data_IF_041434516536
#
_entry.id   IF_041434516536
#
_cell.length_a   1.000
_cell.length_b   1.000
_cell.length_c   1.000
_cell.angle_alpha   90.00
_cell.angle_beta   90.00
_cell.angle_gamma   90.00
#
_symmetry.space_group_name_H-M   'P 1'
#
loop_
_entity.id
_entity.type
_entity.pdbx_description
1 polymer ?
#
# COMPACT_ATOMS: atom_id res chain seq x y z
N UNK A 1 -31.24 13.24 -20.52
CA UNK A 1 -30.98 11.64 -20.54
C UNK A 1 -31.66 10.60 -21.13
N UNK A 2 -31.61 10.02 -22.13
CA UNK A 2 -32.27 9.39 -22.68
C UNK A 2 -32.81 8.16 -22.08
N UNK A 3 -33.91 6.94 -22.55
CA UNK A 3 -34.20 5.80 -21.32
C UNK A 3 -32.86 4.87 -21.93
N UNK A 4 -32.49 4.61 -23.63
CA UNK A 4 -31.37 4.06 -23.74
C UNK A 4 -30.18 4.28 -23.16
N UNK A 5 -29.99 5.44 -22.77
CA UNK A 5 -28.31 5.96 -22.11
C UNK A 5 -28.41 5.28 -20.67
N UNK A 6 -29.95 5.62 -19.76
CA UNK A 6 -30.36 5.36 -18.76
C UNK A 6 -29.84 3.36 -18.41
N UNK A 7 -30.50 2.95 -19.53
CA UNK A 7 -30.43 1.48 -19.47
C UNK A 7 -28.76 1.19 -19.39
N UNK A 8 -28.37 1.52 -20.29
CA UNK A 8 -27.03 1.20 -20.52
C UNK A 8 -25.84 1.67 -19.79
N UNK A 9 -26.10 2.66 -18.66
CA UNK A 9 -25.33 2.86 -17.41
C UNK A 9 -25.94 1.87 -16.51
N UNK A 10 -27.03 1.60 -16.54
CA UNK A 10 -27.28 0.57 -14.98
C UNK A 10 -26.82 -0.63 -15.66
N UNK A 11 -26.95 -1.10 -16.52
CA UNK A 11 -26.18 -2.49 -17.39
C UNK A 11 -24.43 -2.35 -17.08
N UNK A 12 -24.28 -1.27 -17.11
CA UNK A 12 -22.72 -1.05 -17.09
C UNK A 12 -22.49 -0.90 -15.80
N UNK A 13 -22.85 -0.28 -14.83
CA UNK A 13 -22.64 -0.13 -13.41
C UNK A 13 -23.30 -2.03 -12.30
N UNK A 14 -23.92 -2.23 -13.16
CA UNK A 14 -24.31 -3.72 -12.52
C UNK A 14 -23.67 -5.00 -12.76
N UNK A 15 -22.86 -4.79 -14.38
CA UNK A 15 -21.80 -6.06 -14.27
C UNK A 15 -21.23 -6.23 -13.32
N UNK A 16 -20.38 -7.49 -13.31
CA UNK A 16 -19.73 -7.89 -11.85
C UNK A 16 -18.28 -7.16 -12.31
N UNK A 17 -17.70 -7.32 -13.79
CA UNK A 17 -16.31 -6.46 -13.78
C UNK A 17 -17.05 -5.10 -14.67
N UNK A 18 -16.10 -4.18 -14.37
CA UNK A 18 -16.12 -3.02 -15.31
C UNK A 18 -15.29 -3.52 -16.75
N UNK A 19 -15.51 -3.18 -18.33
CA UNK A 19 -14.75 -3.87 -19.16
C UNK A 19 -13.16 -2.76 -19.20
N UNK A 20 -13.63 -1.45 -18.78
CA UNK A 20 -12.09 -1.00 -18.76
C UNK A 20 -11.38 -1.91 -17.36
N UNK A 21 -11.42 -2.61 -16.38
CA UNK A 21 -10.97 -3.07 -15.60
C UNK A 21 -10.69 -4.97 -15.93
N UNK A 22 -11.56 -5.26 -16.72
CA UNK A 22 -11.48 -6.65 -17.24
C UNK A 22 -10.01 -6.58 -18.12
N UNK A 23 -10.14 -5.27 -19.03
CA UNK A 23 -9.19 -5.09 -20.32
C UNK A 23 -7.20 -4.93 -19.29
N UNK A 24 -7.69 -4.12 -18.57
CA UNK A 24 -6.24 -3.95 -17.34
C UNK A 24 -6.02 -4.86 -16.60
N UNK A 25 -6.62 -5.60 -16.35
CA UNK A 25 -6.38 -6.78 -15.73
C UNK A 25 -5.90 -7.98 -16.78
N UNK A 26 -6.92 -8.68 -17.77
CA UNK A 26 -5.84 -9.07 -18.96
C UNK A 26 -4.40 -8.59 -19.51
N UNK A 27 -4.25 -7.46 -19.53
CA UNK A 27 -2.82 -6.73 -19.84
C UNK A 27 -1.22 -6.53 -18.59
N UNK A 28 -1.95 -6.63 -17.47
CA UNK A 28 -0.91 -7.01 -16.54
C UNK A 28 -1.05 -8.41 -16.49
N UNK A 29 -1.94 -9.35 -16.71
CA UNK A 29 -1.61 -11.02 -16.36
C UNK A 29 -0.35 -11.15 -17.76
N UNK A 30 -0.72 -10.38 -19.11
CA UNK A 30 0.42 -10.56 -20.31
C UNK A 30 1.64 -10.03 -19.90
N UNK A 31 1.87 -8.78 -19.16
CA UNK A 31 2.80 -8.78 -18.70
C UNK A 31 3.57 -9.38 -17.50
N UNK A 32 3.11 -10.02 -16.67
CA UNK A 32 3.97 -10.95 -15.86
C UNK A 32 4.81 -11.90 -15.99
N UNK A 33 5.84 -12.00 -15.81
CA UNK A 33 6.97 -13.42 -16.26
C UNK A 33 6.12 -14.44 -16.32
N UNK A 34 6.55 -15.42 -16.95
CA UNK A 34 6.03 -17.02 -17.06
C UNK A 34 5.63 -17.51 -15.69
N UNK A 35 6.91 -17.31 -14.25
CA UNK A 35 7.06 -17.46 -13.52
C UNK A 35 5.97 -17.17 -12.08
N UNK A 36 5.82 -16.24 -12.36
CA UNK A 36 4.84 -15.13 -11.65
C UNK A 36 3.26 -15.32 -12.12
N UNK A 37 2.96 -16.22 -13.16
CA UNK A 37 1.50 -16.52 -13.68
C UNK A 37 0.89 -17.42 -12.94
N UNK A 38 1.14 -17.78 -11.67
CA UNK A 38 0.20 -18.93 -10.99
C UNK A 38 -1.39 -18.78 -10.45
N UNK A 39 -1.90 -20.07 -9.77
CA UNK A 39 -2.95 -19.48 -9.36
C UNK A 39 -3.49 -18.93 -8.34
N UNK A 40 -2.34 -18.96 -7.79
CA UNK A 40 -1.89 -17.97 -6.85
C UNK A 40 -2.17 -16.16 -6.53
N UNK A 41 -1.33 -15.94 -8.00
CA UNK A 41 -1.19 -14.77 -8.50
C UNK A 41 -2.82 -13.61 -8.32
N UNK A 42 -2.69 -12.49 -7.64
CA UNK A 42 -3.71 -11.92 -7.76
C UNK A 42 -3.55 -11.37 -8.78
N UNK A 43 -2.03 -10.01 -8.89
CA UNK A 43 -2.18 -9.54 -9.85
C UNK A 43 -2.59 -9.85 -11.68
N UNK A 44 -3.66 -9.26 -12.30
CA UNK A 44 -3.94 -9.39 -13.89
C UNK A 44 -4.89 -10.27 -13.58
N UNK A 45 -5.76 -10.98 -12.11
CA UNK A 45 -7.02 -11.65 -12.13
C UNK A 45 -7.62 -11.16 -11.10
N UNK A 46 -7.42 -10.42 -10.10
CA UNK A 46 -7.99 -9.51 -9.21
C UNK A 46 -7.91 -8.03 -9.14
N UNK A 47 -6.40 -7.67 -9.04
CA UNK A 47 -5.99 -6.49 -8.67
C UNK A 47 -5.23 -6.30 -10.08
N UNK A 48 -4.81 -4.72 -10.66
CA UNK A 48 -3.87 -4.52 -11.44
C UNK A 48 -2.56 -4.09 -10.77
N UNK A 49 -2.18 -4.22 -9.13
CA UNK A 49 -1.27 -3.75 -8.29
C UNK A 49 -1.93 -2.60 -7.27
N UNK A 50 -0.69 -2.02 -6.54
CA UNK A 50 -1.14 -0.36 -5.90
C UNK A 50 -0.24 0.21 -6.66
N UNK A 51 -0.39 1.52 -6.36
CA UNK A 51 0.02 2.58 -7.41
C UNK A 51 0.76 3.40 -6.05
N UNK A 52 1.65 4.64 -6.66
CA UNK A 52 2.00 5.38 -5.68
C UNK A 52 2.56 6.31 -6.33
N UNK A 53 2.61 7.81 -5.94
CA UNK A 53 2.97 9.21 -6.14
C UNK A 53 4.37 9.04 -6.47
N UNK A 54 4.79 9.72 -7.50
CA UNK A 54 6.37 10.24 -7.39
C UNK A 54 6.54 11.65 -7.79
N UNK A 55 7.83 12.21 -7.46
CA UNK A 55 7.68 13.56 -8.14
C UNK A 55 7.05 14.87 -7.37
N UNK A 56 6.14 14.87 -5.93
CA UNK A 56 5.66 15.68 -5.63
C UNK A 56 6.42 16.61 -4.52
N UNK A 57 6.84 15.88 -3.45
CA UNK A 57 8.03 16.49 -2.90
C UNK A 57 8.88 15.45 -2.12
N UNK A 58 10.19 15.53 -2.06
CA UNK A 58 10.68 14.20 -1.40
C UNK A 58 10.95 14.82 0.20
N UNK A 59 10.39 15.85 0.40
CA UNK A 59 11.20 16.46 1.76
C UNK A 59 10.26 15.72 3.32
N UNK A 60 11.09 15.85 4.19
CA UNK A 60 10.91 15.10 5.65
C UNK A 60 11.29 15.82 6.29
N UNK A 61 10.33 16.40 7.59
CA UNK A 61 11.37 16.42 9.08
C UNK A 61 11.98 15.42 9.96
N UNK A 62 12.16 14.41 9.51
CA UNK A 62 12.85 13.23 10.04
C UNK A 62 14.37 12.86 9.40
N UNK A 63 14.65 12.16 10.25
CA UNK A 63 15.76 11.41 9.95
C UNK A 63 16.31 10.44 9.72
N UNK A 64 15.79 9.52 8.63
CA UNK A 64 15.72 8.11 9.04
C UNK A 64 17.12 7.80 8.40
N UNK A 65 17.77 6.38 9.39
CA UNK A 65 18.96 6.11 8.98
C UNK A 65 18.61 4.97 7.15
N UNK A 66 17.87 3.97 7.27
CA UNK A 66 17.52 3.02 6.03
C UNK A 66 16.57 3.91 4.90
N UNK A 67 16.56 5.13 4.87
CA UNK A 67 16.00 6.01 4.18
C UNK A 67 15.97 5.93 2.40
N UNK A 68 15.32 5.37 2.15
CA UNK A 68 15.41 4.96 0.27
C UNK A 68 15.10 6.49 -0.36
N UNK A 69 14.95 8.38 0.51
CA UNK A 69 14.98 8.71 -0.43
C UNK A 69 16.75 9.21 0.00
N UNK A 70 16.46 9.72 -1.59
CA UNK A 70 17.91 10.54 -2.06
C UNK A 70 18.88 11.73 -1.22
N UNK A 71 20.24 12.12 -1.62
CA UNK A 71 20.68 12.93 -0.97
C UNK A 71 20.47 14.78 -0.93
N UNK A 72 19.10 15.16 -1.71
CA UNK A 72 18.61 15.94 -2.31
C UNK A 72 17.16 16.64 -1.79
N UNK A 73 16.90 15.09 -1.07
CA UNK A 73 15.38 15.27 -0.50
C UNK A 73 14.36 16.14 -0.01
N UNK A 74 15.78 16.72 1.27
CA UNK A 74 15.26 17.40 2.24
C UNK A 74 15.87 18.80 2.15
N UNK A 75 15.64 19.30 0.49
CA UNK A 75 16.55 20.67 -0.02
C UNK A 75 15.23 20.67 -1.05
N UNK A 76 14.10 20.25 -1.34
CA UNK A 76 13.11 20.61 -2.14
C UNK A 76 11.83 21.14 -1.37
N UNK A 77 11.31 22.29 -1.36
CA UNK A 77 10.30 23.29 -0.68
C UNK A 77 8.62 21.96 -0.98
N UNK A 78 8.22 22.54 0.12
CA UNK A 78 6.70 21.71 0.30
C UNK A 78 5.62 22.66 -0.73
N UNK A 79 5.05 22.23 -1.59
CA UNK A 79 4.29 23.21 -2.32
C UNK A 79 3.04 22.59 -2.99
N UNK A 80 2.03 23.12 -2.30
CA UNK A 80 0.84 22.38 -3.02
C UNK A 80 0.29 22.24 -4.16
N UNK A 81 0.22 23.32 -4.98
CA UNK A 81 -0.11 23.56 -6.35
C UNK A 81 0.40 22.67 -6.91
N UNK A 82 1.88 22.58 -7.24
CA UNK A 82 2.69 21.11 -7.90
C UNK A 82 2.40 20.00 -7.09
N UNK A 83 1.74 19.92 -6.20
CA UNK A 83 1.43 18.41 -5.85
C UNK A 83 0.52 18.31 -6.29
N UNK A 84 -0.59 19.02 -6.24
CA UNK A 84 -1.69 18.87 -6.79
C UNK A 84 -2.29 18.33 -8.55
N UNK A 85 -1.32 19.25 -9.13
CA UNK A 85 -0.75 19.07 -10.42
C UNK A 85 -0.29 17.77 -10.93
N UNK A 86 0.85 17.46 -10.04
CA UNK A 86 1.50 16.04 -10.59
C UNK A 86 0.56 15.00 -10.27
N UNK A 87 0.10 15.01 -9.08
CA UNK A 87 -0.78 13.74 -9.16
C UNK A 87 -1.81 14.03 -9.48
N UNK A 88 -2.44 14.93 -10.04
CA UNK A 88 -3.63 14.77 -11.28
C UNK A 88 -3.16 14.25 -12.61
N UNK A 89 -2.36 14.67 -13.26
CA UNK A 89 -1.26 13.82 -13.95
C UNK A 89 -1.14 12.73 -14.03
N UNK A 90 -0.58 11.78 -13.01
CA UNK A 90 -0.30 11.01 -12.58
C UNK A 90 -1.50 10.32 -12.63
N UNK A 91 -2.76 9.82 -11.81
CA UNK A 91 -3.78 9.75 -11.63
C UNK A 91 -4.71 9.58 -13.03
N UNK A 92 -4.41 10.83 -14.11
CA UNK A 92 -4.79 10.90 -15.72
C UNK A 92 -4.20 9.57 -15.94
N UNK A 93 -2.98 9.18 -15.87
CA UNK A 93 -1.89 8.66 -16.40
C UNK A 93 -2.86 6.90 -16.36
N UNK A 94 -2.46 6.72 -14.67
CA UNK A 94 -3.07 5.53 -14.46
C UNK A 94 -4.67 4.95 -14.27
N UNK A 95 -5.17 6.00 -15.16
CA UNK A 95 -6.86 5.81 -14.95
C UNK A 95 -7.14 4.99 -16.48
N UNK A 96 -5.58 5.39 -17.82
CA UNK A 96 -5.82 5.42 -18.85
C UNK A 96 -5.17 3.53 -18.89
N UNK A 97 -3.78 3.15 -18.23
CA UNK A 97 -3.35 1.96 -18.35
C UNK A 97 -3.81 1.14 -17.56
N UNK A 98 -4.51 1.84 -15.83
CA UNK A 98 -4.69 0.34 -14.79
C UNK A 98 -5.97 0.26 -14.75
N UNK A 99 -7.16 1.29 -15.62
CA UNK A 99 -8.28 1.29 -15.65
C UNK A 99 -8.90 2.18 -14.79
N UNK A 100 -10.12 1.85 -13.84
CA UNK A 100 -10.70 3.10 -13.53
C UNK A 100 -10.76 3.04 -11.91
N UNK A 101 -10.65 1.79 -11.31
CA UNK A 101 -10.24 1.75 -9.59
C UNK A 101 -9.10 0.91 -9.03
N UNK A 102 -8.46 1.05 -8.46
CA UNK A 102 -7.29 1.19 -8.07
C UNK A 102 -6.98 1.65 -6.61
N UNK A 103 -6.02 1.33 -5.83
CA UNK A 103 -5.78 1.73 -4.36
C UNK A 103 -4.20 1.98 -4.80
N UNK A 104 -4.27 3.87 -4.82
CA UNK A 104 -2.91 4.34 -4.26
C UNK A 104 -2.78 5.55 -3.47
N UNK A 105 -1.22 4.90 -3.09
CA UNK A 105 -0.74 5.81 -2.13
C UNK A 105 0.01 6.89 -2.50
N UNK A 106 -0.74 8.20 -1.55
CA UNK A 106 0.42 9.70 -1.71
C UNK A 106 1.58 9.23 -1.21
N UNK A 107 2.76 9.22 -1.74
CA UNK A 107 3.72 9.07 -0.90
C UNK A 107 4.85 10.35 -1.37
N UNK A 108 6.13 10.51 -0.84
CA UNK A 108 7.13 11.26 -1.47
C UNK A 108 7.79 12.03 -0.63
N UNK A 109 7.29 12.36 1.01
CA UNK A 109 8.09 12.92 1.57
C UNK A 109 6.88 12.73 2.93
N UNK A 110 7.42 13.55 3.86
CA UNK A 110 6.59 13.82 4.91
C UNK A 110 5.19 14.40 4.17
N UNK A 111 3.87 13.88 3.59
CA UNK A 111 2.53 14.12 3.54
C UNK A 111 2.33 15.12 4.27
N UNK A 112 2.68 14.92 5.80
CA UNK A 112 1.49 15.93 6.69
C UNK A 112 2.57 17.27 7.10
N UNK A 113 3.41 17.70 5.86
CA UNK A 113 3.94 18.77 5.77
C UNK A 113 3.01 19.39 4.85
N UNK A 114 2.28 19.03 3.61
CA UNK A 114 1.44 19.62 2.78
C UNK A 114 0.67 20.59 3.84
N UNK A 115 0.00 21.39 3.58
CA UNK A 115 -1.09 22.36 4.21
C UNK A 115 -2.45 21.57 4.21
N UNK A 116 -2.96 21.38 5.08
CA UNK A 116 -4.31 20.68 5.43
C UNK A 116 -5.32 20.79 3.96
N UNK A 117 -5.41 21.83 3.92
CA UNK A 117 -6.39 22.22 2.39
C UNK A 117 -6.02 21.49 1.07
N UNK A 118 -4.48 21.45 0.72
CA UNK A 118 -4.05 21.20 -0.24
C UNK A 118 -3.69 19.46 -0.23
N UNK A 119 -3.90 19.00 1.15
CA UNK A 119 -3.39 17.28 0.93
C UNK A 119 -5.35 16.69 1.23
N UNK A 120 -5.97 17.79 1.05
CA UNK A 120 -7.45 16.82 1.24
C UNK A 120 -7.82 17.49 -0.09
N UNK A 121 -7.63 18.48 -1.13
CA UNK A 121 -7.55 18.69 -2.50
C UNK A 121 -6.81 17.71 -2.79
N UNK A 122 -5.95 17.25 -2.62
CA UNK A 122 -5.13 16.04 -3.09
C UNK A 122 -5.52 14.18 -3.17
N UNK A 123 -6.30 14.40 -2.07
CA UNK A 123 -6.85 13.38 -1.78
C UNK A 123 -8.02 13.10 -2.89
N UNK A 124 -8.90 14.26 -2.95
CA UNK A 124 -10.19 13.95 -3.40
C UNK A 124 -9.53 13.99 -5.13
N UNK A 125 -8.90 14.72 -5.90
CA UNK A 125 -8.53 14.58 -6.96
C UNK A 125 -8.31 12.54 -7.17
N UNK A 126 -7.34 12.24 -5.81
CA UNK A 126 -6.55 10.36 -6.31
C UNK A 126 -8.27 10.24 -6.52
N UNK A 127 -9.72 10.28 -6.00
CA UNK A 127 -10.99 9.52 -5.37
C UNK A 127 -11.30 10.07 -6.63
N UNK A 128 -11.83 11.16 -7.46
CA UNK A 128 -12.18 11.29 -8.44
C UNK A 128 -11.70 10.84 -9.57
N UNK A 129 -10.60 10.36 -9.61
CA UNK A 129 -10.01 9.43 -10.56
C UNK A 129 -10.08 8.07 -10.28
N UNK A 130 -10.95 7.88 -9.44
CA UNK A 130 -11.51 6.51 -8.87
C UNK A 130 -10.57 5.24 -8.37
N UNK A 131 -9.29 6.33 -7.80
CA UNK A 131 -8.34 5.60 -6.69
C UNK A 131 -8.93 5.58 -5.29
N UNK A 132 -8.78 4.68 -4.29
CA UNK A 132 -8.95 4.48 -2.98
C UNK A 132 -7.47 5.24 -2.21
N UNK A 133 -7.50 6.34 -2.07
CA UNK A 133 -5.80 6.81 -1.51
C UNK A 133 -5.82 6.41 -0.11
N UNK A 134 -4.42 6.59 -0.13
CA UNK A 134 -3.81 6.18 1.64
C UNK A 134 -2.77 6.95 1.21
N UNK A 135 -2.72 8.05 2.83
CA UNK A 135 -1.09 8.94 2.69
C UNK A 135 -0.58 8.33 3.29
N UNK A 136 1.54 8.30 2.78
CA UNK A 136 2.26 8.03 3.90
C UNK A 136 2.89 9.05 4.95
N UNK A 137 3.01 8.87 6.17
CA UNK A 137 3.31 9.74 7.01
C UNK A 137 4.06 9.49 7.88
N UNK A 138 5.21 9.67 8.78
CA UNK A 138 5.43 8.93 9.74
C UNK A 138 4.74 9.08 11.35
N UNK A 139 3.86 9.90 11.06
CA UNK A 139 2.91 9.87 11.83
C UNK A 139 3.28 11.13 13.18
N UNK A 140 4.15 11.61 13.51
CA UNK A 140 4.29 12.84 14.06
C UNK A 140 3.66 13.90 13.90
N UNK A 141 2.04 14.15 13.49
CA UNK A 141 1.46 15.19 13.36
C UNK A 141 0.85 15.66 14.67
N UNK A 142 0.03 16.41 14.92
CA UNK A 142 -1.22 17.11 16.12
C UNK A 142 -2.54 16.86 15.30
N UNK A 143 -3.42 15.90 15.81
CA UNK A 143 -4.77 16.29 15.69
C UNK A 143 -5.44 17.37 15.25
N UNK A 144 -5.56 19.21 15.57
CA UNK A 144 -5.74 20.07 14.63
C UNK A 144 -5.79 20.10 13.18
N UNK A 145 -4.03 19.09 12.93
CA UNK A 145 -3.98 19.36 11.36
C UNK A 145 -4.69 18.14 11.08
N UNK A 146 -4.83 17.14 11.42
CA UNK A 146 -6.01 15.86 10.76
C UNK A 146 -7.12 16.35 10.80
N UNK A 147 -7.84 16.85 11.71
CA UNK A 147 -9.75 17.48 11.74
C UNK A 147 -9.32 18.69 10.49
N UNK A 148 -8.54 18.94 10.12
CA UNK A 148 -8.14 20.19 9.19
C UNK A 148 -8.53 19.31 7.36
N UNK A 149 -7.72 18.68 7.19
CA UNK A 149 -7.88 17.94 6.17
C UNK A 149 -9.12 16.96 6.18
N UNK A 150 -10.10 16.59 7.27
CA UNK A 150 -10.94 15.93 7.08
C UNK A 150 -11.93 16.97 7.07
N UNK A 151 -12.12 18.13 7.83
CA UNK A 151 -13.08 19.46 7.19
C UNK A 151 -13.13 20.22 6.83
N UNK A 152 -14.53 20.73 6.35
CA UNK A 152 -14.26 22.26 5.44
C UNK A 152 -14.72 22.97 6.87
N UNK A 153 -14.42 24.35 6.37
CA UNK A 153 -14.11 26.07 7.41
C UNK A 153 -15.48 26.07 7.56
N UNK A 154 -16.53 25.53 7.26
CA UNK A 154 -18.12 25.08 7.56
C UNK A 154 -18.40 24.05 8.28
N UNK A 155 -17.29 23.22 8.99
CA UNK A 155 -17.58 22.25 9.98
C UNK A 155 -18.14 20.86 8.98
N UNK A 156 -18.08 20.92 7.42
CA UNK A 156 -18.65 19.72 7.10
C UNK A 156 -17.30 18.78 6.62
N UNK A 157 -17.55 17.17 6.65
CA UNK A 157 -16.72 16.36 6.45
C UNK A 157 -16.25 16.83 4.57
N UNK A 158 -15.46 17.05 4.79
CA UNK A 158 -14.33 16.83 3.28
C UNK A 158 -14.52 14.91 2.65
N UNK A 159 -14.05 14.30 3.39
CA UNK A 159 -13.92 12.73 3.06
C UNK A 159 -15.08 12.48 4.17
N UNK A 160 -15.03 11.15 3.50
CA UNK A 160 -16.16 10.24 4.78
C UNK A 160 -15.47 9.36 5.00
N UNK A 161 -14.29 9.27 4.44
CA UNK A 161 -12.91 7.89 4.93
C UNK A 161 -11.59 8.45 4.57
N UNK A 162 -11.09 8.02 5.72
CA UNK A 162 -9.51 8.65 5.48
C UNK A 162 -8.43 7.64 5.77
N UNK A 163 -7.57 6.92 4.96
CA UNK A 163 -6.75 5.83 5.23
C UNK A 163 -5.55 5.96 4.85
N UNK A 164 -4.51 6.27 6.09
CA UNK A 164 -3.38 6.81 6.30
C UNK A 164 -2.43 5.41 6.87
N UNK A 165 -1.07 5.26 6.13
CA UNK A 165 0.11 4.63 6.41
C UNK A 165 0.94 4.99 7.38
N UNK A 166 1.09 5.18 8.78
CA UNK A 166 2.01 5.32 9.86
C UNK A 166 3.10 4.56 9.18
N UNK A 167 4.34 5.24 9.62
CA UNK A 167 5.57 4.47 9.69
C UNK A 167 6.13 5.12 10.89
N UNK A 168 6.68 3.84 11.54
CA UNK A 168 7.17 3.88 12.96
C UNK A 168 8.16 2.92 13.26
N UNK A 169 9.44 2.96 12.92
CA UNK A 169 10.49 2.49 13.60
C UNK A 169 11.44 3.87 14.25
N UNK A 170 12.42 2.14 15.13
CA UNK A 170 13.47 3.07 16.19
C UNK A 170 14.37 4.00 15.49
N UNK A 171 14.82 4.04 13.83
CA UNK A 171 15.61 4.49 13.06
C UNK A 171 15.15 6.28 12.71
N UNK A 172 13.72 6.35 12.71
CA UNK A 172 13.24 7.81 12.68
C UNK A 172 13.85 8.42 13.45
N UNK A 173 14.85 9.55 13.43
CA UNK A 173 15.76 10.64 14.44
C UNK A 173 14.79 11.76 14.31
N UNK A 174 14.07 12.22 15.47
CA UNK A 174 13.72 13.76 15.17
C UNK A 174 12.05 14.07 16.23
N UNK A 175 11.82 12.68 15.98
CA UNK A 175 10.51 12.95 16.37
C UNK A 175 10.11 13.04 17.76
N UNK A 176 9.25 14.07 17.78
CA UNK A 176 8.71 15.45 18.84
C UNK A 176 8.29 13.98 20.64
N UNK A 177 9.04 14.46 21.39
CA UNK A 177 9.28 13.71 22.39
C UNK A 177 10.19 12.62 22.55
N UNK A 178 10.61 12.04 21.62
CA UNK A 178 11.28 11.02 21.41
C UNK A 178 12.72 11.00 19.92
N UNK A 179 13.62 12.02 20.25
CA UNK A 179 14.51 12.15 19.30
C UNK A 179 14.98 11.21 19.07
N UNK A 180 15.65 10.20 20.02
CA UNK A 180 16.34 9.32 19.28
C UNK A 180 15.77 7.72 20.04
N UNK A 181 14.91 7.21 19.15
CA UNK A 181 14.15 5.90 20.01
C UNK A 181 15.59 5.03 20.55
N UNK A 182 14.99 4.66 21.16
CA UNK A 182 16.21 3.51 21.93
C UNK A 182 16.02 2.17 21.37
N UNK A 183 14.40 1.77 20.61
CA UNK A 183 14.11 0.42 20.87
C UNK A 183 12.97 0.88 20.31
N UNK A 184 11.93 -0.40 19.54
CA UNK A 184 10.64 -0.41 18.82
C UNK A 184 9.62 -0.32 20.45
N UNK A 185 9.74 -0.48 21.03
CA UNK A 185 8.97 -0.70 22.72
C UNK A 185 8.58 0.41 22.86
N UNK A 186 9.62 2.07 22.83
CA UNK A 186 9.53 3.20 23.00
C UNK A 186 8.66 3.70 21.98
N UNK A 187 8.44 3.50 20.87
CA UNK A 187 7.08 3.95 20.14
C UNK A 187 6.11 3.56 20.51
N UNK A 188 5.78 2.93 21.20
CA UNK A 188 4.37 1.79 21.67
C UNK A 188 3.38 3.42 22.11
N UNK A 189 3.93 3.97 22.69
CA UNK A 189 3.09 5.41 22.93
C UNK A 189 2.52 6.32 21.62
N UNK A 190 3.55 6.41 21.24
CA UNK A 190 3.18 7.57 19.48
C UNK A 190 2.12 6.22 18.47
N UNK A 191 1.95 4.90 18.32
CA UNK A 191 1.19 4.51 17.58
C UNK A 191 0.40 4.47 18.41
N UNK A 192 0.20 4.31 19.72
CA UNK A 192 -1.22 4.23 19.98
C UNK A 192 -2.14 6.02 19.93
N UNK A 193 -0.94 7.05 19.90
CA UNK A 193 -1.26 8.91 20.05
C UNK A 193 -1.90 8.20 18.77
N UNK A 194 -1.38 8.00 17.48
CA UNK A 194 -1.61 7.88 15.97
C UNK A 194 -3.01 7.71 15.79
N UNK A 195 -3.11 6.20 16.45
CA UNK A 195 -4.50 5.86 16.20
C UNK A 195 -5.61 6.86 16.88
N UNK A 196 -5.42 6.78 18.32
CA UNK A 196 -6.06 7.64 19.14
C UNK A 196 -6.76 8.72 18.07
N UNK A 197 -6.15 9.26 17.39
CA UNK A 197 -6.43 10.73 16.72
C UNK A 197 -7.16 10.08 15.79
N UNK A 198 -7.48 9.22 15.01
CA UNK A 198 -8.37 9.09 14.05
C UNK A 198 -9.33 8.03 14.67
N UNK A 199 -9.42 7.52 15.87
CA UNK A 199 -10.50 7.30 16.83
C UNK A 199 -11.35 8.33 17.14
N UNK A 200 -10.82 9.57 17.62
CA UNK A 200 -11.83 10.70 17.76
C UNK A 200 -12.24 11.31 17.26
N UNK A 201 -11.68 11.34 15.69
CA UNK A 201 -12.08 11.79 14.76
C UNK A 201 -13.41 11.25 13.80
N UNK A 202 -13.12 9.80 13.79
CA UNK A 202 -14.37 9.02 13.62
C UNK A 202 -15.40 9.23 14.34
N UNK A 203 -15.75 9.31 16.42
CA UNK A 203 -16.29 9.68 17.18
C UNK A 203 -17.02 11.07 17.14
N UNK A 204 -16.15 11.90 16.81
CA UNK A 204 -16.25 13.51 17.20
C UNK A 204 -17.09 13.66 15.79
N UNK A 205 -17.17 12.83 14.94
CA UNK A 205 -17.13 14.02 13.54
C UNK A 205 -18.10 12.59 11.67
N UNK A 206 -17.38 11.43 12.33
CA UNK A 206 -18.48 10.02 11.79
C UNK A 206 -17.07 10.12 10.36
N UNK A 207 -15.85 10.12 10.56
CA UNK A 207 -15.13 10.05 9.54
C UNK A 207 -14.32 9.07 9.88
N UNK A 208 -14.94 8.04 8.79
CA UNK A 208 -14.58 6.49 9.27
C UNK A 208 -12.56 6.54 8.62
N UNK A 209 -11.90 5.68 9.03
CA UNK A 209 -10.44 5.64 8.63
C UNK A 209 -10.49 3.87 8.96
N UNK A 210 -8.94 4.16 7.66
CA UNK A 210 -8.74 2.60 7.86
C UNK A 210 -6.64 3.08 8.56
N UNK A 211 -6.15 2.22 8.46
CA UNK A 211 -4.91 2.45 9.13
C UNK A 211 -3.61 1.07 8.97
N UNK A 212 -2.80 1.44 8.29
CA UNK A 212 -1.70 0.90 8.05
C UNK A 212 0.11 1.14 9.33
N UNK A 213 -0.12 0.07 10.03
CA UNK A 213 1.29 -0.05 10.82
C UNK A 213 2.05 -0.05 9.70
N UNK A 214 3.48 0.29 9.14
CA UNK A 214 4.55 0.52 8.63
C UNK A 214 5.85 0.50 9.05
N UNK A 215 6.71 -0.08 9.29
CA UNK A 215 8.09 -0.55 10.17
C UNK A 215 8.89 -0.90 9.19
N UNK A 216 10.05 0.17 9.02
CA UNK A 216 11.29 -0.52 8.12
C UNK A 216 12.12 -1.93 9.03
N UNK A 217 12.58 -2.69 8.68
CA UNK A 217 13.17 -4.02 9.25
C UNK A 217 14.67 -4.08 8.93
N UNK A 218 15.54 -4.11 10.27
CA UNK A 218 17.20 -4.03 9.67
C UNK A 218 17.41 -5.49 10.59
N UNK A 219 18.76 -5.79 10.82
CA UNK A 219 18.93 -6.72 11.58
C UNK A 219 19.07 -6.03 13.17
N UNK A 220 19.06 -4.79 13.48
CA UNK A 220 19.06 -4.82 14.89
C UNK A 220 17.50 -4.53 15.48
N UNK A 221 16.41 -3.96 14.75
CA UNK A 221 15.22 -4.07 15.31
C UNK A 221 14.61 -5.68 14.99
N UNK A 222 15.15 -6.40 14.14
CA UNK A 222 14.47 -8.13 13.82
C UNK A 222 14.24 -8.08 14.92
N UNK A 223 14.16 -8.90 16.41
CA UNK A 223 13.68 -9.38 17.21
C UNK A 223 13.14 -8.81 18.19
N UNK A 224 12.79 -7.58 17.63
CA UNK A 224 11.65 -6.47 18.82
C UNK A 224 10.54 -6.61 17.40
N UNK A 225 10.00 -7.35 16.22
CA UNK A 225 8.78 -7.48 15.31
C UNK A 225 8.07 -7.93 16.13
N UNK A 226 8.00 -9.08 17.03
CA UNK A 226 7.11 -9.67 17.64
C UNK A 226 6.58 -9.06 18.17
N UNK A 227 7.09 -8.74 19.09
CA UNK A 227 6.89 -7.27 20.62
C UNK A 227 5.46 -6.41 19.93
N UNK A 228 5.92 -5.75 18.46
CA UNK A 228 5.09 -4.62 18.20
C UNK A 228 3.91 -5.38 17.73
N UNK A 229 4.17 -6.52 17.26
CA UNK A 229 2.52 -7.20 16.91
C UNK A 229 1.56 -7.44 17.88
N UNK A 230 2.28 -8.17 19.18
CA UNK A 230 1.55 -8.17 20.05
C UNK A 230 0.88 -7.03 20.86
N UNK A 231 1.60 -6.01 20.76
CA UNK A 231 1.43 -4.82 21.70
C UNK A 231 0.23 -4.18 20.76
N UNK A 232 0.55 -3.81 19.38
CA UNK A 232 -0.32 -3.16 18.22
C UNK A 232 -1.57 -3.72 17.30
N UNK A 233 -1.37 -5.20 17.45
CA UNK A 233 -2.32 -6.00 16.94
C UNK A 233 -4.09 -5.45 17.60
N UNK A 234 -4.41 -4.84 18.68
CA UNK A 234 -5.66 -4.62 19.54
C UNK A 234 -5.76 -2.88 18.95
N UNK A 235 -4.94 -2.34 18.87
CA UNK A 235 -4.48 -0.81 19.07
C UNK A 235 -6.08 -0.13 17.87
N UNK A 236 -6.17 -0.64 16.51
CA UNK A 236 -6.77 -0.29 15.77
C UNK A 236 -6.49 -0.25 14.13
N UNK A 237 -5.18 -0.64 14.06
CA UNK A 237 -4.61 -1.01 12.55
C UNK A 237 -5.34 -1.81 12.15
N UNK A 238 -5.54 -2.02 10.73
CA UNK A 238 -6.15 -3.18 9.94
C UNK A 238 -5.27 -3.70 8.91
N UNK A 239 -3.87 -3.53 8.76
CA UNK A 239 -2.58 -3.84 8.42
C UNK A 239 -1.60 -3.52 8.97
N UNK A 240 -0.34 -4.47 9.04
CA UNK A 240 0.52 -4.09 9.11
C UNK A 240 1.86 -4.65 8.12
N UNK A 241 2.47 -3.62 7.82
CA UNK A 241 3.97 -3.99 6.98
C UNK A 241 5.11 -4.06 7.37
N UNK A 242 6.06 -4.66 7.23
CA UNK A 242 7.06 -4.72 7.20
C UNK A 242 8.06 -4.90 6.18
N UNK A 243 9.14 -3.62 6.46
CA UNK A 243 9.94 -3.51 4.91
C UNK A 243 11.22 -3.78 5.85
N UNK A 244 12.00 -5.04 4.90
CA UNK A 244 13.07 -5.23 4.94
C UNK A 244 14.09 -4.41 4.67
N UNK A 245 15.01 -3.45 5.24
CA UNK A 245 16.36 -2.55 4.45
C UNK A 245 16.57 -2.85 3.04
N UNK A 246 16.77 -2.20 2.12
CA UNK A 246 17.82 -2.22 0.59
C UNK A 246 18.40 -1.28 0.73
N UNK A 247 19.79 -1.95 0.48
CA UNK A 247 20.67 -0.50 -0.64
C UNK A 247 20.20 0.39 -1.02
N UNK A 248 19.18 1.08 -1.03
CA UNK A 248 18.65 2.20 -1.89
C UNK A 248 19.21 3.56 -1.30
N UNK A 249 18.12 4.58 -2.03
CA UNK A 249 18.53 6.05 -1.43
C UNK A 249 20.45 6.73 -1.42
N UNK A 250 20.57 7.34 0.03
CA UNK A 250 21.52 7.57 0.15
C UNK A 250 22.47 6.67 0.95
N UNK A 251 23.81 6.36 -0.06
CA UNK A 251 24.59 5.44 0.45
C UNK A 251 25.21 5.70 1.71
N UNK A 252 25.45 7.05 1.96
CA UNK A 252 26.14 7.08 3.38
C UNK A 252 25.40 7.08 4.87
N UNK A 253 24.18 6.68 4.47
CA UNK A 253 23.36 6.36 5.71
C UNK A 253 23.05 4.40 5.92
N UNK A 254 23.73 3.29 4.32
CA UNK A 254 23.94 2.62 5.04
C UNK A 254 24.71 2.20 6.33
N UNK A 255 24.71 1.86 7.21
CA UNK A 255 25.46 1.04 8.58
C UNK A 255 25.35 0.02 8.89
N UNK A 256 24.14 -0.90 8.29
CA UNK A 256 24.07 -2.07 8.77
C UNK A 256 24.20 -2.79 7.51
N UNK A 257 24.48 -4.45 8.17
CA UNK A 257 24.25 -5.33 7.02
C UNK A 257 22.85 -5.89 7.18
N UNK A 258 22.43 -5.09 5.96
CA UNK A 258 20.78 -5.66 5.49
C UNK A 258 20.70 -6.98 5.30
N UNK A 259 22.04 -7.77 4.52
CA UNK A 259 22.08 -8.64 3.87
C UNK A 259 22.16 -10.20 5.29
N UNK A 260 22.28 -9.64 6.15
CA UNK A 260 22.56 -10.41 7.53
C UNK A 260 20.99 -11.20 8.01
N UNK A 261 19.96 -10.66 7.29
CA UNK A 261 18.47 -11.31 7.55
C UNK A 261 18.05 -11.68 5.91
N UNK A 262 16.80 -12.69 6.57
CA UNK A 262 16.46 -13.43 5.23
C UNK A 262 15.24 -12.41 5.53
N UNK A 263 14.17 -13.08 4.19
CA UNK A 263 12.61 -12.53 4.73
C UNK A 263 12.07 -13.86 4.88
N UNK A 264 12.80 -14.99 5.29
CA UNK A 264 12.42 -15.80 6.48
C UNK A 264 12.13 -15.73 7.71
N UNK A 265 13.09 -15.23 8.30
CA UNK A 265 13.44 -14.31 9.24
C UNK A 265 12.34 -13.41 9.79
N UNK A 266 12.59 -12.70 9.08
CA UNK A 266 11.05 -11.17 9.01
C UNK A 266 10.07 -12.21 9.51
N UNK A 267 9.48 -13.32 8.38
CA UNK A 267 8.12 -13.69 8.12
C UNK A 267 8.09 -14.33 9.62
N UNK A 268 9.13 -15.41 10.03
CA UNK A 268 8.69 -15.99 11.03
C UNK A 268 8.55 -15.06 12.75
N UNK A 269 9.48 -13.63 12.77
CA UNK A 269 9.37 -12.94 13.98
C UNK A 269 7.39 -12.32 13.89
N UNK A 270 7.14 -11.81 12.17
CA UNK A 270 5.69 -11.75 12.42
C UNK A 270 4.45 -12.74 12.60
N UNK A 271 4.55 -14.06 12.14
CA UNK A 271 4.48 -15.50 12.64
C UNK A 271 4.22 -15.64 14.29
N UNK A 272 5.52 -15.10 15.07
CA UNK A 272 5.70 -15.22 16.65
C UNK A 272 4.75 -14.39 17.27
N UNK A 273 4.60 -13.04 16.37
CA UNK A 273 3.85 -11.70 16.90
C UNK A 273 2.74 -12.28 16.54
N UNK A 274 2.34 -12.62 16.12
CA UNK A 274 0.84 -12.96 15.27
C UNK A 274 0.21 -14.24 16.61
N UNK A 275 1.25 -14.83 16.89
CA UNK A 275 0.93 -16.15 17.50
C UNK A 275 0.35 -17.10 16.75
N UNK A 276 0.76 -16.91 15.52
CA UNK A 276 0.17 -18.18 15.15
C UNK A 276 0.71 -18.39 13.01
N UNK A 277 1.07 -18.88 12.69
CA UNK A 277 1.20 -18.78 11.01
C UNK A 277 0.61 -17.90 10.49
N UNK A 278 1.06 -17.26 9.46
CA UNK A 278 0.48 -16.39 8.73
C UNK A 278 0.73 -16.74 7.12
N UNK A 279 -0.16 -17.94 6.64
CA UNK A 279 -0.16 -18.14 5.32
C UNK A 279 -0.26 -17.13 3.96
N UNK A 280 0.55 -17.01 3.59
CA UNK A 280 0.99 -16.22 2.16
C UNK A 280 1.05 -16.99 0.68
N UNK A 281 1.13 -18.22 0.96
CA UNK A 281 0.94 -18.71 -0.57
C UNK A 281 -0.17 -18.72 -1.14
N UNK A 282 -1.48 -18.69 -0.61
CA UNK A 282 -2.44 -18.78 -1.17
C UNK A 282 -2.75 -17.45 -2.05
N UNK A 283 -2.44 -16.44 -1.18
CA UNK A 283 -3.19 -15.45 -2.78
C UNK A 283 -1.40 -14.47 -2.46
N UNK A 284 -0.86 -14.37 -3.62
CA UNK A 284 0.39 -14.03 -3.87
C UNK A 284 -0.15 -12.59 -4.31
N UNK A 285 0.52 -11.33 -4.61
CA UNK A 285 0.31 -9.83 -4.63
C UNK A 285 2.15 -9.87 -5.47
N UNK A 286 2.37 -10.21 -6.72
CA UNK A 286 3.45 -9.95 -7.67
C UNK A 286 4.37 -11.65 -7.21
N UNK A 287 5.90 -11.01 -7.55
CA UNK A 287 6.57 -11.66 -6.77
C UNK A 287 6.91 -11.98 -5.38
N UNK A 288 6.77 -13.85 -4.97
CA UNK A 288 7.19 -13.78 -3.59
C UNK A 288 8.23 -13.36 -3.04
N UNK A 289 9.70 -13.53 -3.91
CA UNK A 289 11.09 -12.73 -3.05
C UNK A 289 10.87 -11.06 -3.00
N UNK A 290 9.69 -10.69 -3.39
CA UNK A 290 9.59 -9.13 -2.69
C UNK A 290 8.12 -9.27 -2.10
N UNK A 291 7.48 -9.71 -2.29
CA UNK A 291 5.74 -9.74 -1.59
C UNK A 291 5.39 -10.89 -0.70
N UNK A 292 5.20 -10.81 0.38
CA UNK A 292 4.22 -11.92 1.47
C UNK A 292 3.17 -11.28 1.83
N UNK A 293 2.04 -11.99 2.11
CA UNK A 293 0.69 -11.19 2.09
C UNK A 293 -0.23 -12.16 2.98
N UNK A 294 -0.32 -12.00 4.18
CA UNK A 294 -1.67 -12.73 4.77
C UNK A 294 -2.80 -12.23 4.79
N UNK A 295 -3.89 -12.57 4.51
CA UNK A 295 -5.17 -12.01 4.76
C UNK A 295 -5.99 -12.96 6.20
N UNK A 296 -6.52 -12.07 7.05
CA UNK A 296 -7.28 -12.39 7.95
C UNK A 296 -7.76 -11.57 8.69
N UNK A 297 -8.53 -12.15 10.05
CA UNK A 297 -9.20 -11.49 10.94
C UNK A 297 -8.89 -11.61 12.47
N UNK A 298 -8.94 -10.94 13.27
CA UNK A 298 -8.69 -11.43 14.55
C UNK A 298 -10.21 -11.35 15.14
N UNK A 299 -10.19 -12.50 16.01
CA UNK A 299 -11.27 -13.20 17.02
C UNK A 299 -10.84 -12.63 18.76
N UNK A 300 -10.92 -11.29 19.09
CA UNK A 300 -10.52 -11.10 20.27
C UNK A 300 -8.61 -10.88 20.06
N UNK A 301 -7.66 -11.83 20.52
CA UNK A 301 -6.48 -11.74 20.59
C UNK A 301 -6.33 -12.58 19.50
N UNK A 302 -6.75 -13.93 19.40
CA UNK A 302 -6.49 -14.92 18.52
C UNK A 302 -6.94 -14.36 16.43
N UNK A 303 -5.83 -14.57 15.70
CA UNK A 303 -5.87 -14.40 14.50
C UNK A 303 -6.28 -15.59 13.48
N UNK A 304 -6.68 -15.47 12.54
CA UNK A 304 -7.62 -16.22 11.67
C UNK A 304 -6.93 -16.27 10.60
N UNK A 305 -6.72 -17.20 9.40
CA UNK A 305 -6.40 -16.98 8.20
C UNK A 305 -7.76 -17.23 7.40
N UNK A 306 -7.94 -16.22 6.17
CA UNK A 306 -9.22 -16.41 5.53
C UNK A 306 -8.83 -17.62 4.86
N UNK A 307 -7.93 -18.09 4.16
CA UNK A 307 -7.47 -19.09 3.29
C UNK A 307 -6.42 -19.97 3.78
N UNK A 308 -5.87 -21.44 4.36
CA UNK A 308 -4.61 -21.53 4.05
C UNK A 308 -4.30 -22.67 3.29
N UNK A 309 -2.91 -22.64 2.61
CA UNK A 309 -2.83 -23.70 1.51
C UNK A 309 -2.35 -25.15 1.95
N UNK A 310 -2.33 -25.40 3.37
CA UNK A 310 -2.48 -27.06 4.00
C UNK A 310 -3.94 -27.42 3.52
N UNK A 311 -4.94 -26.82 3.15
CA UNK A 311 -6.03 -26.89 3.24
C UNK A 311 -6.95 -26.76 1.90
N UNK A 312 -7.25 -28.13 1.10
CA UNK A 312 -7.22 -28.04 -0.60
C UNK A 312 -8.85 -27.55 -0.65
N UNK A 313 -9.52 -27.19 -0.11
CA UNK A 313 -10.75 -26.66 0.16
C UNK A 313 -10.85 -25.21 -0.10
N UNK A 314 -9.77 -24.39 0.47
CA UNK A 314 -9.54 -23.37 0.74
C UNK A 314 -9.19 -23.26 -0.79
N UNK A 315 -7.95 -23.55 -1.05
CA UNK A 315 -7.36 -23.69 -2.69
C UNK A 315 -8.44 -23.75 -3.53
N UNK A 316 -9.50 -24.39 -3.42
CA UNK A 316 -10.60 -24.84 -4.58
C UNK A 316 -10.86 -23.26 -4.38
N UNK A 317 -11.49 -23.11 -3.17
CA UNK A 317 -12.34 -21.75 -3.37
C UNK A 317 -11.79 -20.59 -3.64
N UNK A 318 -10.63 -20.06 -3.49
CA UNK A 318 -9.92 -19.54 -4.16
C UNK A 318 -9.83 -19.40 -5.64
N UNK A 319 -9.08 -20.74 -6.04
CA UNK A 319 -9.45 -20.82 -7.75
C UNK A 319 -10.51 -20.50 -8.28
N UNK A 320 -11.89 -20.72 -7.55
CA UNK A 320 -13.88 -20.03 -7.72
C UNK A 320 -13.71 -19.08 -7.71
N UNK A 321 -13.25 -18.15 -6.65
CA UNK A 321 -13.04 -16.61 -6.43
C UNK A 321 -12.23 -16.16 -7.75
N UNK A 322 -11.11 -16.45 -7.58
CA UNK A 322 -10.46 -15.71 -8.89
C UNK A 322 -10.76 -15.94 -10.42
N UNK A 323 -11.50 -17.18 -10.68
CA UNK A 323 -12.34 -17.21 -11.89
C UNK A 323 -13.72 -16.92 -11.97
N UNK A 324 -14.22 -16.11 -10.99
CA UNK A 324 -15.95 -15.76 -11.11
C UNK A 324 -16.00 -14.51 -10.42
N UNK A 325 -14.86 -14.26 -9.77
CA UNK A 325 -15.33 -12.85 -8.78
C UNK A 325 -13.89 -12.23 -9.41
N UNK A 326 -12.91 -12.64 -9.54
CA UNK A 326 -11.72 -11.39 -10.15
C UNK A 326 -12.03 -10.22 -10.65
N UNK A 327 -11.67 -9.19 -10.40
CA UNK A 327 -12.06 -8.00 -10.95
C UNK A 327 -13.07 -7.74 -10.36
N UNK A 328 -13.85 -7.87 -9.69
CA UNK A 328 -15.01 -7.31 -8.89
C UNK A 328 -14.69 -6.46 -7.93
N UNK A 329 -14.92 -4.97 -8.32
CA UNK A 329 -14.27 -4.24 -6.95
C UNK A 329 -15.28 -4.37 -5.47
N UNK A 330 -15.08 -4.97 -4.66
CA UNK A 330 -15.34 -4.92 -3.44
C UNK A 330 -15.71 -3.77 -2.33
N UNK A 331 -14.22 -3.33 -2.73
CA UNK A 331 -14.27 -1.84 -1.84
C UNK A 331 -14.51 -0.29 -2.54
N UNK A 332 -15.76 0.35 -2.41
CA UNK A 332 -16.35 1.35 -2.70
C UNK A 332 -17.16 1.15 -3.90
N UNK A 333 -17.48 0.17 -3.67
CA UNK A 333 -19.12 -0.34 -4.56
C UNK A 333 -20.34 -0.15 -3.70
N UNK A 334 -21.71 0.83 -3.56
CA UNK A 334 -22.25 0.46 -2.87
C UNK A 334 -23.08 -0.69 -2.95
N UNK A 335 -23.89 -0.74 -1.13
CA UNK A 335 -23.96 -2.28 -0.85
C UNK A 335 -25.25 -2.85 -1.66
N UNK A 336 -26.27 -1.96 -2.09
CA UNK A 336 -27.16 -2.79 -2.75
C UNK A 336 -26.30 -3.00 -4.81
N UNK A 337 -25.65 -1.89 -4.92
CA UNK A 337 -24.70 -2.05 -6.65
C UNK A 337 -24.23 -3.93 -6.53
N UNK A 338 -23.48 -3.57 -4.97
CA UNK A 338 -22.37 -5.46 -5.01
C UNK A 338 -23.17 -6.52 -4.78
N UNK A 339 -24.16 -6.56 -4.08
CA UNK A 339 -25.24 -7.08 -3.42
C UNK A 339 -25.58 -7.72 -5.41
N UNK A 340 -25.89 -6.85 -6.08
CA UNK A 340 -26.59 -7.46 -7.73
C UNK A 340 -25.34 -7.91 -8.38
N UNK A 341 -23.94 -7.39 -8.28
CA UNK A 341 -23.09 -8.01 -9.32
C UNK A 341 -22.83 -9.20 -8.49
N UNK A 342 -22.66 -9.51 -7.32
CA UNK A 342 -22.73 -10.44 -6.36
C UNK A 342 -23.52 -11.96 -7.17
N UNK A 343 -24.94 -11.40 -6.98
CA UNK A 343 -26.02 -11.98 -7.12
C UNK A 343 -25.71 -12.45 -8.68
N UNK A 344 -25.38 -11.84 -9.73
CA UNK A 344 -25.03 -12.22 -11.43
C UNK A 344 -24.15 -13.17 -11.33
N UNK A 345 -23.13 -12.96 -10.59
CA UNK A 345 -21.96 -13.90 -10.81
C UNK A 345 -22.10 -15.58 -10.18
N UNK A 346 -23.38 -15.52 -9.20
CA UNK A 346 -23.98 -16.70 -8.43
C UNK A 346 -24.70 -17.18 -9.13
N UNK A 347 -25.63 -16.73 -10.27
CA UNK A 347 -26.72 -16.90 -11.05
C UNK A 347 -26.25 -17.43 -12.02
N UNK A 348 -24.35 -17.16 -12.46
CA UNK A 348 -23.83 -18.02 -13.97
C UNK A 348 -22.94 -18.77 -13.11
N UNK A 349 -22.61 -18.85 -11.54
CA UNK A 349 -21.50 -20.13 -11.48
C UNK A 349 -22.07 -20.23 -10.16
N UNK A 350 -23.07 -20.80 -9.79
CA UNK A 350 -23.93 -21.66 -8.49
C UNK A 350 -23.06 -22.61 -7.73
N UNK A 351 -22.12 -22.87 -7.82
CA UNK A 351 -20.95 -23.45 -7.27
C UNK A 351 -20.71 -22.77 -6.30
N UNK A 352 -20.49 -21.36 -6.64
CA UNK A 352 -19.91 -20.18 -5.26
C UNK A 352 -20.41 -20.82 -4.14
N UNK A 353 -22.14 -20.46 -4.03
CA UNK A 353 -22.64 -21.00 -2.85
C UNK A 353 -22.46 -22.10 -2.07
N UNK A 354 -21.79 -23.19 -3.08
CA UNK A 354 -21.87 -24.49 -2.45
C UNK A 354 -20.15 -24.22 -1.49
N UNK A 355 -19.33 -23.87 -2.54
CA UNK A 355 -17.83 -23.55 -1.84
C UNK A 355 -17.94 -22.61 -0.85
N UNK A 356 -18.88 -21.18 -0.82
CA UNK A 356 -18.68 -20.02 0.46
C UNK A 356 -19.04 -20.54 1.72
N UNK A 357 -20.56 -21.47 1.56
CA UNK A 357 -20.95 -21.99 2.60
C UNK A 357 -20.16 -22.88 3.03
N UNK A 358 -19.55 -23.95 2.30
CA UNK A 358 -18.51 -25.04 2.88
C UNK A 358 -17.37 -24.17 3.46
N UNK A 359 -17.24 -23.03 3.05
CA UNK A 359 -15.90 -22.56 3.85
C UNK A 359 -16.74 -21.49 4.95
N UNK A 360 -17.53 -21.45 4.76
CA UNK A 360 -17.94 -20.39 6.00
C UNK A 360 -18.44 -21.22 7.83
N UNK A 361 -19.26 -22.79 6.98
CA UNK A 361 -18.96 -23.72 8.02
C UNK A 361 -17.79 -23.69 8.77
N UNK A 362 -16.69 -23.96 7.92
CA UNK A 362 -15.94 -24.78 8.18
C UNK A 362 -15.24 -23.66 9.26
N UNK A 363 -14.88 -22.20 8.79
CA UNK A 363 -13.94 -20.81 9.43
C UNK A 363 -15.06 -20.79 10.98
N UNK A 364 -16.48 -21.05 10.79
CA UNK A 364 -16.97 -20.73 12.04
C UNK A 364 -16.71 -21.83 12.86
N UNK A 365 -16.80 -23.00 12.59
CA UNK A 365 -16.27 -24.19 13.07
C UNK A 365 -14.86 -24.06 14.10
N UNK A 366 -13.45 -23.77 13.18
CA UNK A 366 -12.33 -23.50 13.02
C UNK A 366 -12.40 -22.39 14.57
N UNK A 367 -13.11 -21.05 14.61
CA UNK A 367 -12.77 -20.10 14.93
C UNK A 367 -13.88 -20.41 16.56
N UNK A 368 -14.76 -20.95 16.43
CA UNK A 368 -15.66 -21.74 17.21
C UNK A 368 -14.83 -22.70 18.41
N UNK A 369 -13.87 -23.28 17.65
CA UNK A 369 -12.94 -24.26 18.61
C UNK A 369 -11.81 -23.37 19.46
N UNK A 370 -11.77 -22.62 18.48
CA UNK A 370 -10.47 -22.10 19.35
C UNK A 370 -10.82 -21.05 20.23
N UNK A 371 -11.79 -20.28 20.00
CA UNK A 371 -11.97 -19.23 20.91
C UNK A 371 -13.19 -19.00 21.37
N UNK A 372 -14.24 -20.41 21.41
CA UNK A 372 -15.56 -20.65 21.91
C UNK A 372 -16.31 -19.26 21.90
N UNK A 373 -17.90 -20.01 21.78
CA UNK A 373 -18.71 -19.08 21.90
C UNK A 373 -19.15 -18.04 22.00
N UNK A 374 -18.70 -18.03 22.96
CA UNK A 374 -18.37 -16.59 24.62
C UNK A 374 -17.87 -15.62 23.12
N UNK A 375 -16.72 -15.85 22.98
CA UNK A 375 -15.77 -14.81 22.34
C UNK A 375 -16.53 -13.97 21.28
N UNK A 376 -16.69 -15.23 20.44
CA UNK A 376 -17.18 -14.64 19.09
C UNK A 376 -18.28 -13.73 19.06
N UNK A 377 -19.32 -13.70 20.39
CA UNK A 377 -20.54 -13.02 20.68
C UNK A 377 -19.99 -11.50 21.13
N UNK A 378 -18.94 -11.64 22.04
CA UNK A 378 -18.56 -10.43 23.02
C UNK A 378 -17.38 -9.77 21.93
N UNK A 379 -16.75 -10.46 21.34
CA UNK A 379 -15.65 -9.52 20.28
C UNK A 379 -16.19 -9.14 18.94
N UNK A 380 -15.57 -8.27 18.39
CA UNK A 380 -15.75 -7.83 17.31
C UNK A 380 -14.94 -8.34 16.37
N UNK A 381 -14.57 -8.98 15.06
CA UNK A 381 -14.05 -9.18 14.07
C UNK A 381 -13.62 -8.20 13.41
N UNK A 382 -12.36 -8.29 13.51
CA UNK A 382 -11.27 -7.65 12.92
C UNK A 382 -10.57 -7.84 11.59
N UNK A 383 -10.72 -7.89 10.33
CA UNK A 383 -9.73 -7.87 9.67
C UNK A 383 -8.40 -7.23 10.09
N UNK A 384 -7.41 -8.36 9.64
CA UNK A 384 -6.35 -7.49 9.63
C UNK A 384 -5.30 -8.36 8.68
N UNK A 385 -4.39 -7.52 8.18
CA UNK A 385 -3.78 -7.51 6.77
C UNK A 385 -2.34 -8.04 7.85
N UNK A 386 -1.65 -8.82 6.82
CA UNK A 386 -0.04 -9.00 7.39
C UNK A 386 0.36 -9.23 6.15
N UNK A 387 1.65 -8.25 5.92
CA UNK A 387 2.67 -7.53 4.70
C UNK A 387 3.94 -7.41 5.07
N UNK A 388 4.49 -8.29 3.91
CA UNK A 388 6.11 -8.20 3.95
C UNK A 388 6.68 -7.73 2.99
N UNK A 389 7.35 -6.74 2.45
CA UNK A 389 7.08 -5.76 1.48
C UNK A 389 9.45 -5.70 1.39
N UNK A 390 10.22 -6.79 0.60
CA UNK A 390 11.40 -6.83 0.72
C UNK A 390 11.88 -5.68 -0.66
N UNK A 391 12.84 -4.73 -0.58
CA UNK A 391 13.01 -3.33 -1.95
C UNK A 391 14.37 -4.74 -2.30
N UNK A 392 14.57 -4.42 -3.64
CA UNK A 392 15.96 -4.89 -4.37
C UNK A 392 16.96 -3.99 -3.82
N UNK A 393 18.29 -4.07 -3.97
CA UNK A 393 19.37 -3.26 -3.59
C UNK A 393 19.67 -2.63 -5.25
N UNK A 394 19.96 -1.35 -5.24
CA UNK A 394 19.86 -0.36 -6.44
C UNK A 394 20.84 -0.48 -7.37
N UNK A 395 22.39 -1.55 -6.56
CA UNK A 395 22.94 -2.03 -7.95
C UNK A 395 22.55 -3.26 -8.32
N UNK A 396 21.56 -3.90 -8.31
CA UNK A 396 21.10 -4.83 -8.87
C UNK A 396 19.98 -4.32 -10.07
N UNK A 397 18.90 -3.26 -9.20
CA UNK A 397 17.78 -2.99 -10.12
C UNK A 397 18.49 -2.03 -11.00
N UNK A 398 19.23 -1.28 -11.08
CA UNK A 398 19.56 -0.54 -12.46
C UNK A 398 20.15 -1.18 -13.53
N UNK A 399 21.25 -2.47 -13.74
CA UNK A 399 21.26 -3.09 -14.88
C UNK A 399 20.59 -3.78 -15.42
N UNK A 400 19.64 -4.40 -14.10
CA UNK A 400 18.19 -5.16 -14.87
C UNK A 400 17.32 -4.21 -15.49
N UNK A 401 17.09 -3.18 -15.01
CA UNK A 401 16.13 -1.97 -15.30
C UNK A 401 16.75 -1.90 -16.84
N UNK A 402 18.07 -1.02 -17.05
CA UNK A 402 18.67 -0.97 -18.26
C UNK A 402 18.55 -1.79 -19.25
N UNK A 403 18.28 -3.42 -18.93
CA UNK A 403 18.84 -4.07 -19.76
C UNK A 403 16.96 -4.40 -20.28
N UNK A 404 16.18 -4.28 -19.20
CA UNK A 404 14.56 -4.40 -19.74
C UNK A 404 13.64 -3.36 -20.82
N UNK A 405 14.43 -1.50 -20.35
CA UNK A 405 14.49 -0.95 -21.68
C UNK A 405 14.80 -0.97 -22.59
N UNK A 406 16.50 -1.93 -23.20
CA UNK A 406 16.58 -2.24 -24.50
C UNK A 406 15.66 -3.57 -24.62
N UNK A 407 14.56 -4.27 -24.37
CA UNK A 407 14.47 -5.32 -24.56
C UNK A 407 14.88 -6.27 -24.25
N UNK A 408 15.96 -6.48 -23.72
CA UNK A 408 16.83 -7.56 -23.32
C UNK A 408 16.95 -8.40 -22.34
N UNK A 409 16.79 -9.83 -22.32
CA UNK A 409 16.86 -10.88 -21.34
C UNK A 409 18.34 -11.10 -20.67
N UNK A 410 18.54 -10.94 -19.39
CA UNK A 410 19.84 -11.11 -18.53
C UNK A 410 19.97 -12.66 -18.40
N UNK A 411 21.10 -13.17 -18.59
CA UNK A 411 21.64 -14.46 -18.57
C UNK A 411 21.78 -14.88 -16.69
N UNK A 412 22.79 -13.53 -16.68
CA UNK A 412 23.43 -13.55 -14.88
C UNK A 412 22.14 -13.68 -13.65
N UNK A 413 21.83 -15.02 -13.10
CA UNK A 413 21.36 -15.46 -12.49
C UNK A 413 20.42 -14.57 -11.31
N UNK A 414 20.94 -13.52 -10.79
CA UNK A 414 21.26 -12.47 -9.87
C UNK A 414 20.09 -11.57 -10.91
N UNK A 415 20.93 -10.97 -11.84
CA UNK A 415 20.24 -9.72 -12.36
C UNK A 415 19.11 -10.44 -13.25
N UNK A 416 19.15 -11.32 -13.70
CA UNK A 416 17.70 -12.63 -14.38
C UNK A 416 16.59 -12.08 -12.96
N UNK A 417 16.79 -13.09 -12.15
CA UNK A 417 15.83 -12.54 -11.12
C UNK A 417 15.46 -11.27 -10.29
N UNK A 418 16.12 -10.13 -10.54
CA UNK A 418 15.51 -9.12 -10.20
C UNK A 418 14.92 -8.51 -11.64
N UNK A 419 15.17 -8.73 -12.61
CA UNK A 419 13.97 -8.53 -13.86
C UNK A 419 13.01 -9.03 -13.42
N UNK A 420 13.07 -10.18 -13.76
CA UNK A 420 11.31 -10.72 -13.31
C UNK A 420 11.13 -10.29 -12.03
N UNK A 421 11.45 -9.97 -10.54
CA UNK A 421 11.24 -9.05 -9.78
C UNK A 421 10.07 -7.87 -10.12
N UNK A 422 11.38 -7.10 -11.26
CA UNK A 422 10.56 -5.73 -11.41
C UNK A 422 9.61 -6.42 -12.39
N UNK A 423 9.76 -6.65 -13.50
CA UNK A 423 8.21 -7.21 -13.98
C UNK A 423 6.69 -7.52 -13.40
N UNK A 424 7.45 -8.56 -12.09
CA UNK A 424 6.35 -9.08 -11.00
C UNK A 424 5.71 -8.40 -10.46
N UNK A 425 5.91 -6.49 -10.40
CA UNK A 425 6.15 -5.91 -9.07
C UNK A 425 5.01 -5.48 -9.24
N UNK A 426 4.13 -5.41 -8.06
CA UNK A 426 3.01 -5.14 -7.27
C UNK A 426 2.92 -3.50 -7.04
N UNK A 427 3.64 -2.87 -7.00
CA UNK A 427 3.92 -1.27 -6.63
C UNK A 427 4.25 -0.62 -7.64
N UNK A 428 3.88 0.44 -8.33
CA UNK A 428 4.53 1.09 -9.51
C UNK A 428 3.75 2.14 -9.37
N UNK A 429 4.75 3.42 -10.10
CA UNK A 429 4.22 5.13 -10.04
C UNK A 429 4.21 5.73 -11.51
N UNK A 430 3.25 6.07 -12.00
CA UNK A 430 3.33 6.62 -13.35
C UNK A 430 3.88 8.04 -13.57
N UNK A 431 4.35 8.08 -14.93
CA UNK A 431 5.22 9.08 -15.41
C UNK A 431 4.37 9.58 -16.71
N UNK A 432 4.14 10.56 -16.29
CA UNK A 432 2.52 11.79 -17.09
C UNK A 432 4.27 11.63 -18.52
N UNK A 433 5.45 12.03 -18.12
CA UNK A 433 6.45 12.65 -19.16
C UNK A 433 6.68 11.18 -20.22
N UNK A 434 6.63 10.22 -19.72
CA UNK A 434 6.79 9.34 -20.78
C UNK A 434 6.05 8.46 -21.08
N UNK A 435 4.83 8.35 -20.75
CA UNK A 435 3.47 7.62 -20.54
C UNK A 435 3.42 6.02 -20.37
N UNK A 436 4.53 5.85 -18.98
CA UNK A 436 5.36 4.36 -18.59
C UNK A 436 4.87 4.47 -17.47
N UNK A 437 4.82 3.25 -17.05
CA UNK A 437 5.18 2.79 -15.58
C UNK A 437 5.91 2.52 -15.15
N UNK A 438 6.49 3.00 -13.87
CA UNK A 438 7.92 2.45 -13.05
C UNK A 438 7.82 1.77 -12.01
N UNK A 439 8.23 0.51 -11.61
CA UNK A 439 8.44 -0.31 -10.52
C UNK A 439 8.72 0.49 -9.27
N UNK A 440 8.29 0.57 -8.14
CA UNK A 440 9.14 1.17 -6.72
C UNK A 440 10.64 1.38 -6.93
N UNK A 441 10.91 -0.02 -6.58
CA UNK A 441 12.21 -0.13 -7.14
C UNK A 441 13.08 0.49 -7.58
N UNK A 442 12.83 0.57 -8.49
CA UNK A 442 13.32 1.40 -10.10
C UNK A 442 13.37 2.85 -9.45
N UNK A 443 12.05 3.53 -9.44
CA UNK A 443 11.74 4.75 -8.49
C UNK A 443 12.76 5.01 -7.64
N UNK A 444 12.66 4.49 -6.60
CA UNK A 444 13.73 5.00 -5.34
C UNK A 444 14.66 4.73 -5.44
N UNK A 445 15.72 3.71 -6.35
CA UNK A 445 16.89 2.88 -6.41
C UNK A 445 17.37 3.95 -7.67
N UNK A 446 16.51 4.23 -8.80
CA UNK A 446 17.33 4.48 -9.55
C UNK A 446 16.81 6.30 -10.55
N UNK A 447 15.70 6.87 -10.18
CA UNK A 447 15.00 7.70 -10.80
C UNK A 447 14.99 9.22 -9.36
N UNK A 448 14.37 8.61 -8.32
CA UNK A 448 14.58 9.49 -7.33
C UNK A 448 15.64 10.53 -7.44
N UNK A 449 17.46 9.85 -7.51
CA UNK A 449 17.85 10.90 -7.46
C UNK A 449 18.15 11.89 -8.33
N UNK A 450 18.03 11.31 -9.33
CA UNK A 450 18.07 12.39 -10.87
C UNK A 450 16.32 13.57 -10.55
N UNK A 451 15.46 12.75 -10.07
CA UNK A 451 14.26 13.82 -10.16
C UNK A 451 14.60 14.45 -9.27
N UNK A 452 15.06 14.15 -7.83
CA UNK A 452 14.83 14.98 -6.81
C UNK A 452 15.81 16.47 -7.03
N UNK A 453 16.58 16.35 -7.73
CA UNK A 453 17.80 17.20 -8.28
C UNK A 453 16.81 18.30 -8.92
N UNK A 454 16.38 18.24 -10.05
CA UNK A 454 15.11 18.55 -10.81
C UNK A 454 14.22 19.28 -10.22
N UNK A 455 13.74 18.79 -9.42
CA UNK A 455 12.74 18.85 -8.08
C UNK A 455 13.58 20.36 -7.17
N UNK A 456 14.48 20.40 -6.99
CA UNK A 456 15.46 21.33 -5.97
C UNK A 456 15.30 22.77 -6.61
N UNK A 457 16.00 22.54 -8.46
CA UNK A 457 15.75 24.03 -9.03
C UNK A 457 14.37 24.33 -9.11
N UNK A 458 13.38 23.48 -9.74
CA UNK A 458 11.56 23.84 -9.35
C UNK A 458 11.73 24.42 -8.46
N UNK A 459 11.63 23.94 -6.96
CA UNK A 459 11.10 23.81 -5.93
C UNK A 459 11.80 24.07 -4.93
N UNK A 460 12.99 25.55 -4.58
CA UNK A 460 14.02 25.68 -4.07
C UNK A 460 13.36 25.70 -2.62
N UNK A 461 13.97 25.70 -1.77
CA UNK A 461 13.95 25.92 -0.12
C UNK A 461 13.63 27.64 0.08
N UNK A 462 14.56 28.52 -0.11
CA UNK A 462 15.10 29.44 -0.48
C UNK A 462 14.52 30.16 -1.96
N UNK A 463 13.83 31.33 -2.10
CA UNK A 463 14.00 31.91 -3.62
C UNK A 463 15.21 32.20 -4.21
N UNK A 464 15.52 31.97 -4.85
CA UNK A 464 16.70 32.29 -5.55
C UNK A 464 16.64 33.97 -5.73
N UNK A 465 17.60 34.74 -5.14
CA UNK A 465 17.45 35.86 -5.36
C UNK A 465 18.24 36.24 -6.56
N UNK A 466 17.77 36.43 -7.82
CA UNK A 466 18.22 36.95 -9.12
C UNK A 466 19.04 38.21 -8.97
N UNK A 467 20.02 38.25 -8.17
CA UNK A 467 20.79 39.01 -7.83
C UNK A 467 22.38 39.10 -8.60
N UNK A 468 22.54 38.95 -10.02
CA UNK A 468 23.45 39.53 -10.40
C UNK A 468 23.37 39.27 -12.12
N UNK A 469 22.73 40.63 -12.83
CA UNK A 469 23.00 40.96 -13.82
C UNK A 469 24.08 41.99 -13.20
N UNK A 470 24.77 41.91 -13.07
CA UNK A 470 26.18 42.87 -13.32
C UNK A 470 26.18 42.95 -14.88
N UNK A 471 25.77 44.48 -15.62
CA UNK A 471 26.86 44.82 -16.33
C UNK A 471 28.24 45.17 -16.11
N UNK A 472 28.97 44.71 -17.00
CA UNK A 472 30.54 45.74 -17.28
C UNK A 472 30.65 44.81 -18.80
#
# INVERSE_FOLDING_TARGET
MTIRSSLAGFELATRPVHPGTKAALARRWAELPAGARTKSQTLGQHAVGCEGTHGVFPKCNLACTPCYHSRDANQVAVDGDHTRTAVAEQMALLQQIRGPRAHAQLIGGEVTLLPPDDHAATLRTMRDAGREPMSMTHGDFDYDYLEAVALGSDGKRRLDRMSFAGHFDMFMFGRRGIARPADEAALTPYRQKFVDMFQRLETDHGVRHFLAHNMTVTPRNLDQIAGVVQTCHAMGFGLFSFQPAAFVGDDRRWHDGYRAISDDDVWAEIERGAGTRLPFKPLQNGDERCNRTAYGFYVGPQWFSILDENIPADLRLRDAFMSYLGGVNFSGTPAPLLIVKVLRSVARHPSLVTKFGGWLIRKARDVRSDVGLKMILTNKIRPVTFVMHSFMDAKDVAPAWAAMQRGEQLTDPTLRATQERLQACSYAMAHPETGELVPACVQHGVLDPGENVALRALLPLAPVTSNRIKHA
#
